data_IF_412372117468
#
_entry.id   IF_412372117468
#
_cell.length_a   1.000
_cell.length_b   1.000
_cell.length_c   1.000
_cell.angle_alpha   90.00
_cell.angle_beta   90.00
_cell.angle_gamma   90.00
#
_symmetry.space_group_name_H-M   'P 1'
#
loop_
_entity.id
_entity.type
_entity.pdbx_description
1 polymer ?
#
# COMPACT_ATOMS: atom_id res chain seq x y z
N UNK A 1 47.91 20.21 -43.35
CA UNK A 1 48.11 20.02 -42.00
C UNK A 1 46.61 20.21 -40.95
N UNK A 2 46.17 21.76 -41.55
CA UNK A 2 44.57 21.73 -41.01
C UNK A 2 43.29 20.58 -41.04
N UNK A 3 43.51 20.27 -42.08
CA UNK A 3 42.06 19.48 -42.58
C UNK A 3 42.14 18.19 -41.61
N UNK A 4 42.93 17.84 -40.91
CA UNK A 4 43.21 16.66 -39.87
C UNK A 4 42.94 17.20 -38.67
N UNK A 5 43.03 18.99 -37.99
CA UNK A 5 42.79 19.09 -36.92
C UNK A 5 41.06 19.72 -37.03
N UNK A 6 40.46 19.81 -37.78
CA UNK A 6 38.96 19.94 -38.07
C UNK A 6 38.48 18.79 -37.91
N UNK A 7 38.75 17.38 -38.06
CA UNK A 7 37.96 16.43 -38.20
C UNK A 7 38.33 15.78 -36.77
N UNK A 8 39.84 16.12 -35.97
CA UNK A 8 39.53 15.50 -34.76
C UNK A 8 38.77 16.69 -33.72
N UNK A 9 38.63 17.93 -34.00
CA UNK A 9 37.95 18.52 -33.51
C UNK A 9 36.14 18.09 -33.50
N UNK A 10 35.82 18.34 -34.79
CA UNK A 10 34.38 17.54 -34.82
C UNK A 10 34.06 16.00 -33.90
N UNK A 11 34.85 14.95 -34.49
CA UNK A 11 35.34 14.37 -33.20
C UNK A 11 34.82 14.51 -32.11
N UNK A 12 35.62 15.53 -31.34
CA UNK A 12 35.73 15.77 -29.85
C UNK A 12 34.42 16.11 -29.40
N UNK A 13 33.86 17.06 -30.26
CA UNK A 13 32.65 17.58 -29.64
C UNK A 13 31.43 16.72 -29.98
N UNK A 14 31.39 15.83 -30.97
CA UNK A 14 30.32 14.85 -31.07
C UNK A 14 30.57 14.06 -29.72
N UNK A 15 31.39 13.44 -29.71
CA UNK A 15 31.62 12.64 -28.36
C UNK A 15 30.88 13.27 -27.13
N UNK A 16 31.51 14.33 -26.85
CA UNK A 16 30.69 15.20 -25.70
C UNK A 16 29.24 15.60 -25.85
N UNK A 17 28.42 15.92 -27.05
CA UNK A 17 26.98 15.92 -27.56
C UNK A 17 26.11 14.36 -27.01
N UNK A 18 27.01 13.37 -27.49
CA UNK A 18 26.31 12.06 -27.07
C UNK A 18 26.24 11.64 -25.86
N UNK A 19 27.46 12.18 -24.70
CA UNK A 19 27.91 11.80 -23.62
C UNK A 19 26.68 12.83 -22.80
N UNK A 20 26.83 13.88 -23.15
CA UNK A 20 25.55 14.60 -22.27
C UNK A 20 24.02 14.43 -22.78
N UNK A 21 23.86 13.69 -23.50
CA UNK A 21 22.00 13.23 -24.20
C UNK A 21 22.15 11.90 -22.93
N UNK A 22 23.04 11.04 -23.04
CA UNK A 22 22.97 9.89 -22.00
C UNK A 22 22.75 9.79 -20.59
N UNK A 23 23.57 11.24 -20.11
CA UNK A 23 23.26 11.64 -18.42
C UNK A 23 21.93 12.32 -18.51
N UNK A 24 21.43 13.49 -19.06
CA UNK A 24 19.88 13.45 -18.94
C UNK A 24 18.74 12.55 -19.28
N UNK A 25 19.25 11.14 -20.18
CA UNK A 25 18.24 10.75 -20.07
C UNK A 25 18.02 9.68 -18.79
N UNK A 26 19.30 9.28 -18.58
CA UNK A 26 19.62 8.62 -17.18
C UNK A 26 18.51 9.67 -15.86
N UNK A 27 19.08 11.04 -15.83
CA UNK A 27 18.46 11.64 -14.74
C UNK A 27 17.14 11.49 -15.01
N UNK A 28 16.29 11.64 -16.20
CA UNK A 28 15.38 11.72 -16.69
C UNK A 28 14.58 9.99 -15.92
N UNK A 29 15.15 9.14 -16.41
CA UNK A 29 14.65 7.73 -15.92
C UNK A 29 14.83 7.85 -14.43
N UNK A 30 15.93 8.14 -13.34
CA UNK A 30 16.09 8.28 -12.36
C UNK A 30 14.90 8.98 -11.40
N UNK A 31 14.69 10.11 -11.91
CA UNK A 31 13.49 10.66 -11.17
C UNK A 31 11.91 10.27 -11.79
N UNK A 32 11.93 10.10 -13.00
CA UNK A 32 10.66 8.80 -12.98
C UNK A 32 10.14 7.43 -12.14
N UNK A 33 11.93 6.83 -11.91
CA UNK A 33 11.78 5.75 -10.63
C UNK A 33 11.44 6.15 -9.66
N UNK A 34 11.92 7.24 -9.08
CA UNK A 34 11.50 8.27 -7.93
C UNK A 34 10.24 8.22 -7.40
N UNK A 35 9.55 8.73 -8.48
CA UNK A 35 8.27 9.32 -8.68
C UNK A 35 7.43 7.87 -8.60
N UNK A 36 7.15 6.56 -9.38
CA UNK A 36 6.87 5.95 -9.24
C UNK A 36 6.96 4.90 -7.54
N UNK A 37 8.11 5.00 -7.32
CA UNK A 37 8.49 4.20 -5.93
C UNK A 37 7.61 4.96 -5.09
N UNK A 38 7.08 6.37 -4.86
CA UNK A 38 6.62 7.56 -3.87
C UNK A 38 5.20 7.13 -3.60
N UNK A 39 5.17 6.79 -4.91
CA UNK A 39 3.32 6.63 -5.12
C UNK A 39 2.89 5.22 -4.46
N UNK A 40 3.74 4.38 -4.96
CA UNK A 40 3.44 2.92 -4.19
C UNK A 40 3.38 2.47 -2.84
N UNK A 41 3.85 3.68 -1.66
CA UNK A 41 4.12 3.21 -0.53
C UNK A 41 3.07 4.15 0.28
N UNK A 42 1.99 3.85 -0.01
CA UNK A 42 0.93 4.32 1.15
C UNK A 42 -0.36 3.37 0.63
N UNK A 43 0.20 2.22 0.79
CA UNK A 43 -0.22 1.38 1.70
C UNK A 43 -0.50 1.99 3.34
N UNK A 44 -1.56 2.28 3.54
CA UNK A 44 -1.70 3.21 5.43
C UNK A 44 -1.41 2.17 6.05
N UNK A 45 -0.68 1.85 6.34
CA UNK A 45 -0.05 1.28 7.78
C UNK A 45 -0.55 1.10 8.73
N UNK A 46 -1.32 2.80 8.82
CA UNK A 46 -2.09 2.90 10.20
C UNK A 46 -3.45 2.54 9.96
N UNK A 47 -4.17 2.47 9.02
CA UNK A 47 -5.36 2.06 8.51
C UNK A 47 -5.22 0.42 8.92
N UNK A 48 -4.31 -0.22 8.14
CA UNK A 48 -3.91 -1.57 8.48
C UNK A 48 -3.66 -1.98 10.29
N UNK A 49 -3.35 -1.09 11.46
CA UNK A 49 -2.85 -1.22 12.53
C UNK A 49 -4.44 -0.81 13.13
N UNK A 50 -5.54 -0.07 12.43
CA UNK A 50 -6.77 0.36 13.06
C UNK A 50 -7.63 -1.05 12.94
N UNK A 51 -7.55 -1.49 11.48
CA UNK A 51 -8.70 -2.54 11.17
C UNK A 51 -8.22 -3.85 12.00
N UNK A 52 -7.01 -3.82 12.27
CA UNK A 52 -6.62 -5.31 13.31
C UNK A 52 -6.58 -4.95 14.79
N UNK A 53 -6.52 -3.82 15.13
CA UNK A 53 -6.42 -3.64 16.37
C UNK A 53 -7.96 -2.77 17.16
N UNK A 54 -8.36 -2.11 16.60
CA UNK A 54 -9.45 -0.94 16.95
C UNK A 54 -11.03 -1.19 16.39
N UNK A 55 -10.84 -1.83 15.93
CA UNK A 55 -11.70 -2.11 14.38
C UNK A 55 -12.67 -3.60 15.48
N UNK A 56 -12.05 -4.81 15.72
CA UNK A 56 -12.29 -5.65 16.42
C UNK A 56 -13.21 -5.29 17.83
N UNK A 57 -12.73 -4.62 18.87
CA UNK A 57 -13.42 -4.10 20.18
C UNK A 57 -14.72 -3.36 19.60
N UNK A 58 -14.54 -2.64 18.82
CA UNK A 58 -15.63 -1.54 18.43
C UNK A 58 -16.62 -2.71 18.15
N UNK A 59 -16.07 -3.87 17.26
CA UNK A 59 -17.48 -4.71 16.49
C UNK A 59 -17.92 -5.71 17.45
N UNK A 60 -17.78 -6.05 18.42
CA UNK A 60 -17.78 -6.81 19.64
C UNK A 60 -18.58 -6.07 20.35
N UNK A 61 -17.89 -4.75 21.34
CA UNK A 61 -18.82 -3.94 21.63
C UNK A 61 -19.94 -3.68 21.00
N UNK A 62 -20.34 -2.90 19.91
CA UNK A 62 -21.70 -2.89 19.38
C UNK A 62 -22.39 -4.08 19.61
N UNK A 63 -21.73 -5.20 19.13
CA UNK A 63 -22.56 -6.50 19.11
C UNK A 63 -23.59 -6.85 20.49
N UNK A 64 -22.64 -6.52 21.49
CA UNK A 64 -23.21 -6.95 22.82
C UNK A 64 -24.25 -5.71 23.14
N UNK A 65 -24.12 -4.81 22.87
CA UNK A 65 -25.66 -3.36 23.21
C UNK A 65 -26.45 -3.98 22.26
N UNK A 66 -26.24 -4.46 21.23
CA UNK A 66 -27.66 -4.59 19.99
C UNK A 66 -27.80 -6.09 20.69
N UNK A 67 -27.19 -7.06 21.31
CA UNK A 67 -27.78 -8.20 21.70
C UNK A 67 -28.59 -7.60 23.41
N UNK A 68 -27.97 -6.83 23.97
CA UNK A 68 -28.71 -5.97 24.77
C UNK A 68 -30.23 -6.00 24.72
N UNK A 69 -30.12 -4.80 23.29
CA UNK A 69 -31.69 -4.29 23.19
C UNK A 69 -32.48 -5.00 22.85
N UNK A 70 -32.24 -6.47 22.08
CA UNK A 70 -32.85 -7.44 21.49
C UNK A 70 -33.28 -8.34 23.06
N UNK A 71 -32.45 -8.85 24.11
CA UNK A 71 -32.70 -9.53 25.14
C UNK A 71 -34.16 -8.42 26.21
N UNK A 72 -33.76 -7.73 26.13
CA UNK A 72 -34.92 -6.75 26.50
C UNK A 72 -36.02 -6.38 25.58
N UNK A 73 -36.03 -6.32 24.47
CA UNK A 73 -37.26 -6.31 23.86
C UNK A 73 -37.88 -7.89 23.54
N UNK A 74 -37.35 -8.98 24.37
CA UNK A 74 -37.94 -9.95 24.01
C UNK A 74 -38.17 -10.73 25.20
N UNK A 75 -38.22 -10.02 26.22
CA UNK A 75 -38.01 -9.89 27.65
C UNK A 75 -37.26 -11.36 28.06
N UNK A 76 -36.16 -11.60 27.29
CA UNK A 76 -35.67 -12.94 27.82
C UNK A 76 -34.62 -11.90 28.21
N UNK A 77 -33.28 -13.50 28.93
CA UNK A 77 -32.15 -13.10 29.70
C UNK A 77 -31.13 -12.33 29.07
N UNK A 78 -30.94 -10.92 29.30
CA UNK A 78 -30.13 -9.93 28.74
C UNK A 78 -28.89 -10.39 28.59
N UNK A 79 -28.00 -11.20 29.82
CA UNK A 79 -27.03 -11.74 29.60
C UNK A 79 -26.38 -12.68 28.82
N UNK A 80 -27.72 -13.68 28.80
CA UNK A 80 -27.65 -14.45 27.14
C UNK A 80 -27.25 -13.96 26.12
N UNK A 81 -28.21 -12.81 25.64
CA UNK A 81 -28.36 -12.16 24.77
C UNK A 81 -26.99 -11.11 24.57
N UNK A 82 -26.55 -10.02 25.16
CA UNK A 82 -25.07 -9.68 25.23
C UNK A 82 -24.23 -10.72 24.87
N UNK A 83 -24.25 -11.94 25.59
CA UNK A 83 -23.15 -13.08 24.90
C UNK A 83 -23.20 -13.44 23.55
N UNK A 84 -24.73 -13.77 23.00
CA UNK A 84 -24.41 -13.67 21.46
C UNK A 84 -24.31 -12.68 20.92
N UNK A 85 -24.81 -11.62 21.18
CA UNK A 85 -24.15 -10.14 20.37
C UNK A 85 -23.00 -9.90 19.90
N UNK A 86 -22.19 -10.14 21.05
CA UNK A 86 -20.76 -10.57 21.24
C UNK A 86 -20.26 -11.40 20.16
N UNK A 87 -20.44 -12.65 20.65
CA UNK A 87 -20.16 -14.15 19.83
C UNK A 87 -20.14 -13.35 18.01
N UNK A 88 -21.57 -12.95 18.01
CA UNK A 88 -22.08 -12.59 16.24
C UNK A 88 -21.12 -11.69 15.88
N UNK A 89 -20.87 -10.18 16.68
CA UNK A 89 -20.09 -9.35 16.48
C UNK A 89 -18.23 -9.53 15.92
N UNK A 90 -18.05 -10.34 16.79
CA UNK A 90 -16.36 -11.34 16.54
C UNK A 90 -16.52 -12.18 14.60
N UNK A 91 -18.00 -12.89 15.04
CA UNK A 91 -17.99 -13.76 13.16
C UNK A 91 -17.79 -12.21 11.98
N UNK A 92 -18.70 -11.58 12.63
CA UNK A 92 -19.11 -10.17 11.39
C UNK A 92 -17.19 -9.90 11.51
N UNK A 93 -17.16 -9.22 12.75
CA UNK A 93 -15.30 -8.71 12.34
C UNK A 93 -14.61 -9.67 11.70
N UNK A 94 -14.38 -10.78 11.45
CA UNK A 94 -13.65 -11.66 10.87
C UNK A 94 -13.68 -12.14 9.78
N UNK A 95 -15.24 -11.70 9.05
CA UNK A 95 -15.16 -11.40 7.69
C UNK A 95 -15.02 -9.83 7.54
N UNK A 96 -14.87 -8.98 7.96
CA UNK A 96 -14.44 -7.23 7.31
C UNK A 96 -12.79 -7.45 7.71
N UNK A 97 -12.33 -7.92 8.26
CA UNK A 97 -10.66 -8.26 8.27
C UNK A 97 -10.28 -9.23 7.05
N UNK A 98 -11.37 -9.99 6.63
CA UNK A 98 -10.70 -10.65 5.48
C UNK A 98 -11.40 -9.85 4.14
N UNK A 99 -12.13 -9.08 3.88
CA UNK A 99 -12.98 -8.50 3.47
C UNK A 99 -11.09 -7.77 2.83
N UNK A 100 -10.77 -7.13 4.27
CA UNK A 100 -9.27 -6.11 4.11
C UNK A 100 -7.91 -6.58 3.70
N UNK A 101 -8.17 -7.29 4.26
CA UNK A 101 -6.93 -8.23 3.92
C UNK A 101 -6.97 -8.64 2.31
N UNK A 102 -7.81 -8.73 1.67
CA UNK A 102 -8.26 -8.95 0.24
C UNK A 102 -8.08 -7.86 -0.48
N UNK A 103 -8.67 -6.65 -0.13
CA UNK A 103 -8.31 -5.32 -1.29
C UNK A 103 -6.89 -4.54 -0.61
N UNK A 104 -6.50 -4.86 0.23
CA UNK A 104 -5.37 -4.75 0.43
C UNK A 104 -3.67 -5.13 -0.31
N UNK A 105 -4.55 -6.40 -0.63
CA UNK A 105 -3.52 -7.47 -1.57
C UNK A 105 -2.96 -6.69 -2.70
N UNK A 106 -3.64 -5.94 -3.19
CA UNK A 106 -3.79 -6.03 -4.56
C UNK A 106 -2.34 -4.66 -5.04
N UNK A 107 -1.51 -4.82 -3.88
CA UNK A 107 -0.41 -4.60 -4.14
C UNK A 107 1.01 -5.31 -4.23
N UNK A 108 0.75 -6.34 -4.81
CA UNK A 108 1.36 -7.78 -5.13
C UNK A 108 2.92 -6.98 -6.35
N UNK A 109 2.48 -6.13 -6.93
CA UNK A 109 3.41 -5.70 -7.90
C UNK A 109 4.54 -4.76 -6.94
N UNK A 110 4.55 -4.60 -6.14
CA UNK A 110 5.64 -4.33 -5.33
C UNK A 110 7.21 -5.16 -5.89
N UNK A 111 7.25 -5.40 -6.98
CA UNK A 111 8.82 -4.84 -8.26
C UNK A 111 9.41 -6.03 -7.21
N UNK A 112 10.12 -7.25 -7.37
CA UNK A 112 10.74 -7.87 -6.90
C UNK A 112 11.89 -7.48 -7.23
N UNK A 113 12.42 -6.71 -6.30
CA UNK A 113 13.91 -5.81 -6.56
C UNK A 113 14.93 -7.38 -7.14
N UNK A 114 15.29 -7.48 -8.38
CA UNK A 114 16.17 -8.19 -8.97
C UNK A 114 17.67 -7.78 -7.98
N UNK A 115 18.30 -8.53 -7.46
CA UNK A 115 19.41 -7.94 -6.90
C UNK A 115 20.89 -7.72 -8.08
N UNK A 116 20.75 -7.88 -9.06
CA UNK A 116 21.63 -8.56 -10.20
C UNK A 116 21.44 -7.08 -11.25
N UNK A 117 19.86 -6.25 -10.43
CA UNK A 117 20.21 -4.91 -11.38
C UNK A 117 20.60 -3.60 -10.54
N UNK A 118 21.33 -4.05 -9.07
CA UNK A 118 22.03 -2.95 -8.44
C UNK A 118 23.94 -3.34 -8.56
#
# INVERSE_FOLDING_TARGET
>A
MKIKYLLDLKIIIFRKVIGMKAVQQKEINSKNNEKIVQNKKNTNMILAAFMIFILPIIIIFVGVLIGESIGEAVNGSIIIFQVIGGIVGLIIDGIIIKIFDKSSKIDKNAEKIHWDDL
#
